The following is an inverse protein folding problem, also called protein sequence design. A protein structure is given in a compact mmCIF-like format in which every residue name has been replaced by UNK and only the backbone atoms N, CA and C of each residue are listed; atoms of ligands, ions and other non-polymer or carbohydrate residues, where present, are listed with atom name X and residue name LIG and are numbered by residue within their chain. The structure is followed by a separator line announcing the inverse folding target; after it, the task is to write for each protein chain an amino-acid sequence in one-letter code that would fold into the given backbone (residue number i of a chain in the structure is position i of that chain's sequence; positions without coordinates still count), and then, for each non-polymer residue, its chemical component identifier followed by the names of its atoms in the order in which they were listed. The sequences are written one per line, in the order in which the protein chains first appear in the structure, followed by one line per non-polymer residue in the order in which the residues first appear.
data_IF_632954667419
#
_entry.id   IF_632954667419
#
_cell.length_a   1.000
_cell.length_b   1.000
_cell.length_c   1.000
_cell.angle_alpha   90.00
_cell.angle_beta   90.00
_cell.angle_gamma   90.00
#
_symmetry.space_group_name_H-M   'P 1'
#
loop_
_entity.id
_entity.type
_entity.pdbx_description
1 polymer ?
#
# COMPACT_ATOMS: atom_id res chain seq x y z
N UNK A 1 35.33 -8.70 19.06
CA UNK A 1 34.48 -8.66 18.26
C UNK A 1 33.10 -7.69 18.25
N UNK A 2 33.54 -6.53 18.51
CA UNK A 2 32.39 -5.88 19.01
C UNK A 2 31.98 -4.90 17.86
N UNK A 3 30.81 -5.28 17.26
CA UNK A 3 30.07 -3.99 16.39
C UNK A 3 29.68 -2.51 17.01
N UNK A 4 30.63 -2.05 17.23
CA UNK A 4 30.39 -0.35 17.46
C UNK A 4 29.33 0.18 16.70
N UNK A 5 28.25 0.31 17.47
CA UNK A 5 27.44 1.75 16.79
C UNK A 5 27.91 2.62 16.24
N UNK A 6 27.90 3.22 15.23
CA UNK A 6 28.87 4.20 14.60
C UNK A 6 27.39 5.62 15.19
N UNK A 7 28.23 6.58 16.00
CA UNK A 7 27.45 7.45 16.16
C UNK A 7 27.18 8.24 14.71
N UNK A 8 25.63 8.89 14.68
CA UNK A 8 25.35 9.48 13.62
C UNK A 8 25.93 10.97 13.03
N UNK A 9 26.62 11.32 14.33
CA UNK A 9 27.49 12.34 14.71
C UNK A 9 28.55 12.22 14.50
N UNK A 10 29.59 10.78 14.33
CA UNK A 10 30.94 10.69 14.05
C UNK A 10 31.47 11.35 13.00
N UNK A 11 30.73 12.01 11.59
CA UNK A 11 31.48 12.72 10.81
C UNK A 11 31.52 14.15 10.97
N UNK A 12 30.18 14.55 12.25
CA UNK A 12 30.65 16.18 12.30
C UNK A 12 32.25 16.71 12.60
N UNK A 13 32.29 17.97 11.62
CA UNK A 13 33.54 18.48 11.89
C UNK A 13 34.05 19.36 13.10
N UNK A 14 34.83 19.15 14.00
CA UNK A 14 34.98 19.57 15.53
C UNK A 14 35.16 21.31 14.92
N UNK A 15 34.42 21.67 14.78
CA UNK A 15 33.57 23.48 15.20
C UNK A 15 32.48 23.19 15.99
N UNK A 16 32.13 22.80 16.85
CA UNK A 16 31.02 21.90 17.51
C UNK A 16 30.39 22.95 17.91
N UNK A 17 31.17 24.11 18.43
CA UNK A 17 30.69 25.76 19.04
C UNK A 17 29.15 26.26 17.47
N UNK A 18 29.23 26.00 16.29
CA UNK A 18 28.88 26.38 15.19
C UNK A 18 27.42 25.60 14.85
N UNK A 19 27.20 24.56 15.75
CA UNK A 19 26.14 23.26 15.74
C UNK A 19 24.78 24.27 16.22
N UNK A 20 25.05 24.56 17.13
CA UNK A 20 23.49 25.41 17.59
C UNK A 20 23.25 25.77 16.72
N UNK A 21 24.17 27.00 15.97
CA UNK A 21 23.35 27.84 14.56
C UNK A 21 22.98 27.16 13.49
N UNK A 22 23.71 26.13 13.11
CA UNK A 22 23.62 25.31 11.89
C UNK A 22 22.14 24.55 12.35
N UNK A 23 22.07 23.96 13.22
CA UNK A 23 20.34 23.54 13.98
C UNK A 23 19.32 24.57 13.81
N UNK A 24 19.99 25.79 14.11
CA UNK A 24 19.09 27.39 13.97
C UNK A 24 18.60 27.41 12.46
N UNK A 25 19.48 27.34 11.69
CA UNK A 25 19.34 27.63 9.95
C UNK A 25 18.56 26.70 9.73
N UNK A 26 19.17 25.45 9.89
CA UNK A 26 18.54 23.96 9.23
C UNK A 26 16.53 24.08 9.66
N UNK A 27 16.96 24.04 11.11
CA UNK A 27 15.06 24.31 11.35
C UNK A 27 14.23 25.48 10.50
N UNK A 28 14.66 26.54 10.28
CA UNK A 28 14.89 27.70 8.91
C UNK A 28 14.46 27.61 7.78
N UNK A 29 15.52 26.71 7.40
CA UNK A 29 15.49 25.79 5.76
C UNK A 29 14.06 25.22 5.28
N UNK A 30 14.02 24.19 6.27
CA UNK A 30 13.03 23.01 6.80
C UNK A 30 11.74 23.98 6.92
N UNK A 31 11.60 24.50 7.36
CA UNK A 31 10.08 25.22 7.91
C UNK A 31 9.43 26.33 6.44
N UNK A 32 11.26 26.90 5.77
CA UNK A 32 10.39 27.52 4.58
C UNK A 32 10.07 26.34 3.20
N UNK A 33 10.77 25.28 3.69
CA UNK A 33 10.38 24.04 2.28
C UNK A 33 9.14 23.50 2.68
N UNK A 34 8.45 23.57 3.75
CA UNK A 34 7.18 22.85 4.07
C UNK A 34 6.18 23.80 4.05
N UNK A 35 6.38 25.15 3.89
CA UNK A 35 5.66 26.47 3.84
C UNK A 35 5.54 26.27 2.30
N UNK A 36 6.38 26.33 1.31
CA UNK A 36 6.60 25.81 -0.43
C UNK A 36 6.32 24.91 -0.56
N UNK A 37 5.79 23.91 0.36
CA UNK A 37 5.37 22.23 -0.44
C UNK A 37 3.90 22.11 -0.34
N UNK A 38 3.22 21.68 -1.35
CA UNK A 38 1.86 21.37 -0.93
C UNK A 38 2.12 20.32 -0.18
N UNK A 39 0.82 20.09 1.00
CA UNK A 39 0.90 18.73 1.80
C UNK A 39 1.30 17.18 0.77
N UNK A 40 1.99 16.28 1.05
CA UNK A 40 2.25 15.25 0.18
C UNK A 40 0.70 14.36 0.61
N UNK A 41 -0.04 14.82 -0.61
CA UNK A 41 -1.38 13.87 -0.61
C UNK A 41 -1.59 12.73 -0.14
N UNK A 42 -0.39 11.53 -0.78
CA UNK A 42 0.36 10.42 -0.66
C UNK A 42 -0.66 9.84 0.85
N UNK A 43 -0.14 10.40 2.13
CA UNK A 43 -0.26 10.48 3.32
C UNK A 43 -1.87 9.90 3.83
N UNK A 44 -2.45 11.36 3.51
CA UNK A 44 -3.96 11.67 3.54
C UNK A 44 -5.19 10.61 3.41
N UNK A 45 -4.33 10.19 1.58
CA UNK A 45 -5.42 9.64 0.73
C UNK A 45 -5.16 8.17 1.30
N UNK A 46 -4.25 7.71 1.55
CA UNK A 46 -4.01 6.50 2.07
C UNK A 46 -4.49 5.95 3.28
N UNK A 47 -4.28 6.72 3.93
CA UNK A 47 -5.45 6.74 5.64
C UNK A 47 -6.83 6.87 5.15
N UNK A 48 -7.17 8.03 4.34
CA UNK A 48 -8.53 7.68 3.82
C UNK A 48 -9.10 6.60 3.05
N UNK A 49 -8.23 5.81 2.09
CA UNK A 49 -7.87 5.03 1.30
C UNK A 49 -8.20 3.30 2.74
N UNK A 50 -7.71 3.64 3.64
CA UNK A 50 -7.86 2.73 4.58
C UNK A 50 -9.15 2.26 5.41
N UNK A 51 -9.50 3.63 5.50
CA UNK A 51 -10.82 4.12 6.38
C UNK A 51 -11.56 3.88 5.32
N UNK A 52 -11.81 3.87 4.72
CA UNK A 52 -13.17 4.08 3.27
C UNK A 52 -13.11 2.74 2.51
N UNK A 53 -12.58 1.69 3.12
CA UNK A 53 -11.98 0.64 1.68
C UNK A 53 -13.57 -0.34 2.10
N UNK A 54 -14.31 -0.38 0.90
CA UNK A 54 -15.22 -1.35 1.17
C UNK A 54 -14.64 -2.61 1.95
N UNK A 55 -15.34 -3.20 2.52
CA UNK A 55 -14.80 -4.90 2.74
C UNK A 55 -15.01 -5.29 1.59
N UNK A 56 -13.96 -6.45 1.20
CA UNK A 56 -13.81 -7.01 -0.02
C UNK A 56 -15.10 -8.22 0.24
N UNK A 57 -15.65 -8.57 -1.30
CA UNK A 57 -16.15 -9.51 -1.19
C UNK A 57 -15.60 -10.80 -0.86
N UNK A 58 -16.40 -11.65 -0.21
CA UNK A 58 -15.88 -13.04 0.24
C UNK A 58 -15.44 -14.06 -0.72
N UNK A 59 -16.24 -14.37 -1.89
CA UNK A 59 -16.24 -15.10 -3.30
C UNK A 59 -16.10 -14.24 -4.40
N UNK A 60 -15.22 -14.56 -5.36
CA UNK A 60 -14.93 -13.75 -6.27
C UNK A 60 -14.62 -15.06 -7.77
N UNK A 61 -15.30 -14.70 -8.72
CA UNK A 61 -15.44 -15.64 -9.85
C UNK A 61 -14.28 -15.03 -10.98
N UNK A 62 -13.37 -15.89 -11.30
CA UNK A 62 -12.60 -15.06 -12.44
C UNK A 62 -13.09 -15.28 -13.59
N UNK A 63 -13.08 -14.29 -15.02
CA UNK A 63 -13.50 -14.47 -16.03
C UNK A 63 -12.63 -14.23 -17.31
N UNK A 64 -12.79 -15.37 -18.11
CA UNK A 64 -11.98 -15.66 -19.36
C UNK A 64 -12.17 -14.33 -20.21
N UNK A 65 -11.34 -14.66 -21.71
CA UNK A 65 -11.26 -13.81 -23.19
C UNK A 65 -12.15 -14.85 -23.62
N UNK A 66 -13.04 -14.14 -24.50
CA UNK A 66 -14.09 -14.24 -25.38
C UNK A 66 -16.12 -14.01 -24.84
N UNK A 67 -16.40 -14.30 -25.92
CA UNK A 67 -18.22 -13.96 -25.65
C UNK A 67 -18.51 -14.87 -24.64
N UNK A 68 -19.26 -14.03 -23.74
CA UNK A 68 -20.19 -14.52 -22.64
C UNK A 68 -19.27 -14.73 -21.55
N UNK A 69 -17.76 -14.55 -21.90
CA UNK A 69 -17.29 -14.27 -20.75
C UNK A 69 -16.82 -16.10 -19.72
N UNK A 70 -16.69 -16.53 -20.18
CA UNK A 70 -16.72 -18.01 -19.54
C UNK A 70 -16.12 -17.90 -17.71
N UNK A 71 -16.73 -18.38 -17.11
CA UNK A 71 -15.65 -18.74 -15.70
C UNK A 71 -14.77 -19.64 -15.46
N UNK A 72 -13.70 -18.68 -15.21
CA UNK A 72 -12.09 -19.69 -15.01
C UNK A 72 -12.53 -20.36 -13.96
N UNK A 73 -12.41 -19.86 -12.36
CA UNK A 73 -11.85 -20.23 -11.68
C UNK A 73 -12.79 -18.50 -10.16
N UNK A 74 -13.10 -20.14 -9.24
CA UNK A 74 -13.70 -19.51 -8.24
C UNK A 74 -12.80 -19.31 -6.88
N UNK A 75 -12.55 -17.89 -6.87
CA UNK A 75 -10.83 -17.15 -6.04
C UNK A 75 -11.83 -16.86 -4.16
N UNK A 76 -11.55 -16.55 -3.31
CA UNK A 76 -11.86 -16.28 -2.13
C UNK A 76 -11.21 -14.25 -2.89
N UNK A 77 -12.34 -13.82 -2.16
CA UNK A 77 -12.41 -12.29 -2.81
C UNK A 77 -11.08 -11.22 -2.29
N UNK A 78 -10.53 -11.70 -1.27
CA UNK A 78 -9.01 -10.96 -1.07
C UNK A 78 -7.83 -11.71 -2.13
N UNK A 79 -8.16 -13.18 -2.71
CA UNK A 79 -7.08 -13.36 -3.43
C UNK A 79 -6.01 -12.54 -4.45
N UNK A 80 -4.74 -12.14 -3.79
CA UNK A 80 -3.34 -11.05 -4.47
C UNK A 80 -3.46 -12.15 -5.87
N UNK A 81 -3.63 -13.06 -6.44
CA UNK A 81 -3.43 -13.57 -7.94
C UNK A 81 -4.69 -13.52 -8.48
N UNK A 82 -6.01 -12.86 -8.15
CA UNK A 82 -7.16 -12.83 -8.82
C UNK A 82 -6.54 -12.31 -10.02
N UNK A 83 -6.88 -12.29 -11.72
CA UNK A 83 -7.24 -11.42 -12.21
C UNK A 83 -8.19 -10.12 -12.59
N UNK A 84 -7.52 -9.00 -13.31
CA UNK A 84 -8.72 -8.39 -13.28
C UNK A 84 -9.95 -8.52 -13.84
N UNK A 85 -10.19 -8.83 -14.46
CA UNK A 85 -11.52 -9.77 -15.12
C UNK A 85 -12.63 -10.68 -14.03
N UNK A 86 -12.53 -9.84 -12.99
CA UNK A 86 -13.36 -10.73 -11.60
C UNK A 86 -15.09 -10.17 -11.35
N UNK A 87 -15.86 -11.11 -11.24
CA UNK A 87 -17.43 -10.76 -10.50
C UNK A 87 -17.07 -11.22 -9.32
N UNK A 88 -17.58 -10.28 -8.16
CA UNK A 88 -17.82 -10.93 -7.02
C UNK A 88 -19.81 -11.76 -6.96
N UNK A 89 -19.27 -12.44 -6.12
CA UNK A 89 -20.26 -14.07 -6.37
C UNK A 89 -20.93 -13.79 -4.84
N UNK A 90 -21.95 -14.46 -4.48
CA UNK A 90 -22.94 -15.05 -3.60
C UNK A 90 -22.00 -16.29 -2.83
N UNK A 91 -21.84 -16.66 -1.60
CA UNK A 91 -21.35 -18.18 -1.73
C UNK A 91 -22.21 -19.06 -2.07
N UNK A 92 -23.41 -18.92 -2.11
CA UNK A 92 -24.48 -20.49 -2.77
C UNK A 92 -24.21 -20.16 -3.97
N UNK A 93 -23.69 -18.91 -5.22
CA UNK A 93 -23.26 -18.83 -6.25
C UNK A 93 -21.90 -19.75 -6.77
N UNK A 94 -20.73 -19.29 -5.50
CA UNK A 94 -19.61 -19.88 -5.47
C UNK A 94 -19.70 -21.06 -5.51
N UNK A 95 -20.27 -21.94 -4.30
CA UNK A 95 -20.61 -23.32 -4.55
C UNK A 95 -21.27 -23.86 -5.56
N UNK A 96 -22.28 -23.40 -5.81
CA UNK A 96 -22.98 -23.84 -8.10
C UNK A 96 -21.95 -23.69 -8.86
N UNK A 97 -20.84 -22.72 -8.76
CA UNK A 97 -19.63 -22.98 -10.36
C UNK A 97 -19.17 -24.12 -9.73
N UNK A 98 -18.51 -23.92 -8.73
CA UNK A 98 -17.43 -25.18 -8.34
C UNK A 98 -18.03 -26.81 -8.25
N UNK A 99 -19.51 -26.81 -8.09
CA UNK A 99 -20.11 -27.77 -8.48
C UNK A 99 -20.58 -28.57 -10.06
N UNK A 100 -20.71 -27.01 -10.58
CA UNK A 100 -20.45 -27.04 -12.07
C UNK A 100 -19.08 -27.26 -12.49
N UNK A 101 -18.25 -27.32 -11.91
CA UNK A 101 -16.97 -27.84 -12.68
C UNK A 101 -15.78 -26.57 -12.58
N UNK A 102 -16.15 -25.59 -12.39
CA UNK A 102 -15.35 -24.51 -12.06
C UNK A 102 -14.02 -24.78 -11.22
N UNK A 103 -12.91 -24.08 -11.44
CA UNK A 103 -11.68 -24.51 -10.89
C UNK A 103 -11.74 -23.70 -9.39
N UNK A 104 -10.86 -24.01 -8.20
CA UNK A 104 -10.75 -22.99 -7.01
C UNK A 104 -9.71 -22.44 -6.87
#
# INVERSE_FOLDING_TARGET
MSIGIKNVFDDLPPVLDRLPTFRVWHALWLQRIDHRSPPFRGQAEQEHGQHSRPRPPEWIVELGIGDGRPPIEVQAGDCRMAGHRRRRVSREEARRRLAAGTRA
#
